data_IF_825757360547
#
_entry.id   IF_825757360547
#
_cell.length_a   1.000
_cell.length_b   1.000
_cell.length_c   1.000
_cell.angle_alpha   90.00
_cell.angle_beta   90.00
_cell.angle_gamma   90.00
#
_symmetry.space_group_name_H-M   'P 1'
#
loop_
_entity.id
_entity.type
_entity.pdbx_description
1 polymer ?
#
# COMPACT_ATOMS: atom_id res chain seq x y z
N UNK A 1 -59.53 1.07 18.66
CA UNK A 1 -58.38 1.50 17.67
C UNK A 1 -56.84 2.36 17.95
N UNK A 2 -56.66 2.48 19.38
CA UNK A 2 -55.23 3.12 19.34
C UNK A 2 -54.25 2.07 19.77
N UNK A 3 -54.54 1.48 20.60
CA UNK A 3 -53.43 0.06 20.68
C UNK A 3 -53.16 -0.70 19.43
N UNK A 4 -53.94 -1.58 19.01
CA UNK A 4 -53.70 -2.17 17.94
C UNK A 4 -52.41 -1.51 17.27
N UNK A 5 -52.02 -0.09 16.79
CA UNK A 5 -50.63 0.09 16.09
C UNK A 5 -49.59 -0.16 16.97
N UNK A 6 -49.56 0.66 18.52
CA UNK A 6 -49.01 0.46 19.07
C UNK A 6 -48.26 -1.32 20.24
N UNK A 7 -49.31 -2.05 20.02
CA UNK A 7 -49.08 -3.63 20.18
C UNK A 7 -47.99 -3.67 19.02
N UNK A 8 -48.30 -3.73 17.93
CA UNK A 8 -47.42 -3.78 16.55
C UNK A 8 -46.16 -3.45 16.69
N UNK A 9 -46.05 -2.17 16.97
CA UNK A 9 -44.56 -1.25 16.88
C UNK A 9 -43.36 -1.87 18.36
N UNK A 10 -43.94 -2.28 19.82
CA UNK A 10 -43.78 -3.23 20.49
C UNK A 10 -43.13 -4.64 20.18
N UNK A 11 -44.17 -5.02 19.19
CA UNK A 11 -43.56 -6.37 18.67
C UNK A 11 -42.66 -6.30 17.43
N UNK A 12 -42.14 -5.34 17.08
CA UNK A 12 -41.32 -5.08 16.06
C UNK A 12 -39.89 -4.61 16.48
N UNK A 13 -40.21 -3.74 17.50
CA UNK A 13 -39.06 -3.30 18.66
C UNK A 13 -38.46 -4.76 19.59
N UNK A 14 -39.09 -5.53 19.91
CA UNK A 14 -38.60 -6.61 20.28
C UNK A 14 -37.78 -7.70 19.59
N UNK A 15 -38.45 -7.74 18.83
CA UNK A 15 -37.97 -8.26 17.37
C UNK A 15 -36.54 -8.01 17.01
N UNK A 16 -36.35 -6.55 16.88
CA UNK A 16 -34.96 -5.82 16.60
C UNK A 16 -34.23 -5.99 17.88
N UNK A 17 -34.60 -5.67 19.30
CA UNK A 17 -33.81 -5.96 20.40
C UNK A 17 -32.79 -7.30 19.99
N UNK A 18 -33.98 -8.36 19.92
CA UNK A 18 -33.36 -9.66 20.11
C UNK A 18 -32.81 -10.10 18.68
N UNK A 19 -32.73 -9.69 17.74
CA UNK A 19 -31.80 -9.60 16.57
C UNK A 19 -30.49 -8.74 16.96
N UNK A 20 -30.26 -7.70 17.51
CA UNK A 20 -29.40 -7.16 17.89
C UNK A 20 -28.24 -7.71 19.53
N UNK A 21 -29.54 -8.36 20.28
CA UNK A 21 -28.55 -8.97 20.56
C UNK A 21 -28.45 -10.54 20.91
N UNK A 22 -28.63 -11.19 19.83
CA UNK A 22 -28.33 -12.57 18.69
C UNK A 22 -26.90 -11.95 18.42
N UNK A 23 -26.84 -11.24 17.25
CA UNK A 23 -25.87 -10.58 16.47
C UNK A 23 -24.83 -9.92 17.63
N UNK A 24 -24.86 -9.51 18.87
CA UNK A 24 -23.85 -9.37 20.17
C UNK A 24 -23.84 -10.45 20.62
N UNK A 25 -24.66 -11.41 21.23
CA UNK A 25 -24.50 -12.49 21.77
C UNK A 25 -23.75 -13.82 21.30
N UNK A 26 -23.03 -14.05 20.03
CA UNK A 26 -22.05 -14.63 19.80
C UNK A 26 -20.76 -14.52 20.95
N UNK A 27 -20.79 -14.33 22.07
CA UNK A 27 -20.14 -15.07 23.20
C UNK A 27 -19.43 -16.24 23.10
N UNK A 28 -18.68 -15.86 22.13
CA UNK A 28 -17.42 -17.51 21.33
C UNK A 28 -16.83 -17.84 22.60
N UNK A 29 -17.01 -18.73 23.30
CA UNK A 29 -16.04 -19.71 24.54
C UNK A 29 -14.75 -19.84 23.68
N UNK A 30 -14.09 -18.83 23.85
CA UNK A 30 -12.59 -19.31 23.06
C UNK A 30 -12.15 -19.95 23.82
N UNK A 31 -11.31 -21.29 23.31
CA UNK A 31 -11.22 -22.48 24.14
C UNK A 31 -9.32 -21.78 24.44
N UNK A 32 -9.19 -22.64 25.68
CA UNK A 32 -7.56 -21.94 26.17
C UNK A 32 -6.83 -22.42 24.84
N UNK A 33 -5.97 -21.38 24.55
CA UNK A 33 -5.23 -21.95 23.19
C UNK A 33 -5.66 -20.91 21.31
N UNK A 34 -6.93 -20.65 21.83
CA UNK A 34 -7.30 -20.11 20.67
C UNK A 34 -7.67 -18.35 20.71
N UNK A 35 -7.12 -18.15 22.11
CA UNK A 35 -7.51 -16.64 22.65
C UNK A 35 -5.64 -15.97 22.31
N UNK A 36 -4.75 -16.77 22.61
CA UNK A 36 -3.28 -16.79 21.84
C UNK A 36 -3.29 -16.76 20.13
N UNK A 37 -4.00 -17.49 19.37
CA UNK A 37 -3.90 -17.26 18.41
C UNK A 37 -4.53 -16.17 17.48
N UNK A 38 -5.65 -15.56 18.07
CA UNK A 38 -6.21 -14.53 17.72
C UNK A 38 -5.59 -13.55 18.23
N UNK A 39 -4.73 -13.18 18.94
CA UNK A 39 -4.17 -12.00 19.13
C UNK A 39 -2.84 -11.81 18.53
N UNK A 40 -2.63 -13.23 18.40
CA UNK A 40 -1.04 -13.29 17.06
C UNK A 40 -1.97 -12.37 15.32
N UNK A 41 -2.91 -13.36 15.11
CA UNK A 41 -3.53 -12.69 13.98
C UNK A 41 -4.09 -11.31 14.04
N UNK A 42 -4.85 -10.61 14.89
CA UNK A 42 -4.76 -9.21 15.15
C UNK A 42 -3.67 -8.40 15.14
N UNK A 43 -2.57 -9.12 15.69
CA UNK A 43 -1.00 -8.33 15.81
C UNK A 43 -0.40 -8.28 14.67
N UNK A 44 -0.52 -9.36 13.70
CA UNK A 44 0.10 -9.98 12.44
C UNK A 44 -0.72 -8.75 11.30
N UNK A 45 -2.30 -8.86 11.61
CA UNK A 45 -3.40 -7.88 10.64
C UNK A 45 -2.82 -6.60 11.05
N UNK A 46 -2.01 -6.11 11.83
CA UNK A 46 -1.92 -4.80 12.48
C UNK A 46 -0.53 -3.99 11.88
N UNK A 47 0.56 -5.64 12.20
CA UNK A 47 2.02 -4.90 10.91
C UNK A 47 1.49 -4.78 9.79
N UNK A 48 0.72 -5.34 9.04
CA UNK A 48 0.71 -5.74 7.57
C UNK A 48 0.00 -4.01 7.13
N UNK A 49 -0.97 -4.18 7.49
CA UNK A 49 -2.09 -2.82 8.19
C UNK A 49 -0.60 -1.36 7.49
N UNK A 50 0.15 -1.50 9.19
CA UNK A 50 1.11 -0.81 9.34
C UNK A 50 2.19 -0.82 8.20
N UNK A 51 2.52 -1.69 7.36
CA UNK A 51 3.80 -1.74 5.97
C UNK A 51 2.62 -1.06 4.87
N UNK A 52 1.00 -1.65 5.05
CA UNK A 52 0.90 -0.82 4.03
C UNK A 52 0.71 0.99 3.97
N UNK A 53 0.95 1.12 4.95
CA UNK A 53 0.31 2.36 5.21
C UNK A 53 2.04 3.20 4.70
N UNK A 54 2.54 2.35 5.18
CA UNK A 54 3.94 2.87 5.22
C UNK A 54 4.56 2.97 3.21
N UNK A 55 4.19 2.27 2.57
CA UNK A 55 4.59 1.89 1.41
C UNK A 55 3.34 3.17 0.40
N UNK A 56 1.96 3.24 1.30
CA UNK A 56 1.18 4.44 0.36
C UNK A 56 2.38 5.62 0.94
N UNK A 57 2.97 5.78 2.30
CA UNK A 57 3.99 7.14 2.09
C UNK A 57 5.03 7.08 1.38
N UNK A 58 5.46 6.40 1.29
CA UNK A 58 7.00 5.55 -0.26
C UNK A 58 5.97 6.64 -1.23
N UNK A 59 5.04 5.87 -1.69
CA UNK A 59 4.79 6.79 -3.08
C UNK A 59 4.80 7.36 -2.92
N UNK A 60 3.59 8.37 -2.10
CA UNK A 60 3.16 9.64 -1.73
C UNK A 60 4.57 11.00 -1.92
N UNK A 61 5.39 10.16 -1.43
CA UNK A 61 6.98 10.73 -1.35
C UNK A 61 7.50 11.14 -2.77
N UNK A 62 7.06 9.93 -3.27
CA UNK A 62 7.89 9.50 -4.69
C UNK A 62 7.10 10.53 -5.88
N UNK A 63 6.27 10.38 -5.54
CA UNK A 63 5.28 11.44 -6.35
C UNK A 63 5.50 12.93 -5.95
N UNK A 64 5.77 13.50 -4.76
CA UNK A 64 6.04 14.67 -4.95
C UNK A 64 7.11 15.16 -5.26
N UNK A 65 8.28 13.80 -5.48
CA UNK A 65 9.36 14.02 -5.79
C UNK A 65 9.68 14.21 -7.26
N UNK A 66 8.59 13.90 -8.11
CA UNK A 66 8.48 13.48 -9.54
C UNK A 66 7.72 14.90 -9.86
N UNK A 67 6.94 15.25 -9.36
CA UNK A 67 6.79 16.70 -9.34
C UNK A 67 7.55 18.18 -9.41
N UNK A 68 8.59 17.60 -8.71
CA UNK A 68 9.59 18.60 -8.40
C UNK A 68 10.60 18.38 -9.42
N UNK A 69 10.86 16.95 -9.84
CA UNK A 69 11.94 16.56 -11.29
C UNK A 69 10.36 17.24 -12.19
N UNK A 70 9.55 17.10 -12.55
CA UNK A 70 9.17 17.92 -14.03
C UNK A 70 9.04 19.60 -13.39
N UNK A 71 9.37 20.14 -12.17
CA UNK A 71 9.59 21.81 -12.20
C UNK A 71 11.00 21.68 -12.53
N UNK A 72 11.80 21.16 -11.78
CA UNK A 72 13.33 20.95 -12.52
C UNK A 72 13.64 20.96 -13.95
N UNK A 73 12.75 20.45 -14.78
CA UNK A 73 13.43 19.76 -15.81
C UNK A 73 12.80 21.41 -17.01
N UNK A 74 11.71 22.13 -16.04
CA UNK A 74 11.24 23.23 -16.84
C UNK A 74 12.27 24.62 -16.37
N UNK A 75 12.54 24.48 -15.05
CA UNK A 75 13.70 25.77 -14.95
C UNK A 75 14.88 24.73 -13.94
N UNK A 76 15.94 24.26 -14.58
CA UNK A 76 17.35 23.83 -14.31
C UNK A 76 18.00 24.24 -13.35
N UNK A 77 18.12 24.26 -11.94
CA UNK A 77 18.68 24.68 -10.81
C UNK A 77 19.89 23.51 -10.34
N UNK A 78 20.59 23.17 -11.23
CA UNK A 78 21.47 21.81 -10.27
C UNK A 78 22.05 21.73 -9.71
N UNK A 79 22.15 23.22 -8.61
CA UNK A 79 23.14 23.72 -7.50
C UNK A 79 21.86 23.31 -6.31
N UNK A 80 20.17 23.30 -6.86
CA UNK A 80 19.64 22.85 -5.27
C UNK A 80 19.16 21.53 -5.99
N UNK A 81 19.08 21.19 -7.04
CA UNK A 81 18.44 19.79 -7.15
C UNK A 81 19.32 18.42 -6.42
N UNK A 82 20.53 18.90 -6.65
CA UNK A 82 21.38 17.60 -6.52
C UNK A 82 21.77 16.96 -4.71
N UNK A 83 21.47 18.63 -3.87
CA UNK A 83 21.56 17.96 -2.72
C UNK A 83 20.14 17.53 -2.38
N UNK A 84 18.68 18.07 -2.92
CA UNK A 84 17.67 17.80 -3.03
C UNK A 84 17.30 16.45 -2.74
N UNK A 85 17.73 15.44 -3.97
CA UNK A 85 17.61 14.17 -4.59
C UNK A 85 18.92 13.60 -3.00
N UNK A 86 19.83 13.58 -2.86
CA UNK A 86 20.60 13.62 -2.02
C UNK A 86 19.70 12.78 -0.61
N UNK A 87 18.99 13.73 -0.28
CA UNK A 87 18.18 14.51 1.16
C UNK A 87 16.76 13.39 0.74
N UNK A 88 16.41 13.06 -0.76
CA UNK A 88 15.26 12.33 -0.92
C UNK A 88 15.42 10.88 -0.92
N UNK A 89 17.00 10.49 -1.34
CA UNK A 89 17.57 9.25 -1.46
C UNK A 89 17.34 7.95 0.15
N UNK A 90 18.03 9.10 1.10
CA UNK A 90 18.00 8.97 2.73
C UNK A 90 16.94 8.80 2.98
N UNK A 91 15.78 9.87 2.85
CA UNK A 91 14.51 9.38 3.28
C UNK A 91 13.74 8.06 2.81
N UNK A 92 13.75 7.83 1.01
CA UNK A 92 13.42 6.65 0.82
C UNK A 92 13.85 5.63 1.57
N UNK A 93 15.34 5.55 1.40
CA UNK A 93 15.63 4.49 2.33
C UNK A 93 15.35 3.99 3.85
N UNK A 94 15.59 5.51 4.26
CA UNK A 94 14.77 5.40 5.79
C UNK A 94 13.60 4.63 5.97
N UNK A 95 12.24 4.74 4.90
CA UNK A 95 11.13 4.35 4.96
C UNK A 95 11.32 2.98 4.87
N UNK A 96 12.05 2.36 3.47
CA UNK A 96 12.05 0.96 3.28
C UNK A 96 12.72 0.11 4.46
N UNK A 97 14.15 0.96 5.39
CA UNK A 97 14.41 0.18 6.35
C UNK A 97 13.25 -0.14 7.68
N UNK A 98 12.32 0.61 7.21
CA UNK A 98 11.08 1.02 8.56
C UNK A 98 9.82 -0.20 8.00
N UNK A 99 10.17 -0.03 6.58
CA UNK A 99 8.88 -1.06 5.96
C UNK A 99 9.16 -2.52 6.42
N UNK A 100 10.83 -2.61 5.92
CA UNK A 100 11.42 -3.84 6.28
C UNK A 100 11.62 -4.61 7.39
N UNK A 101 11.70 -3.41 8.36
CA UNK A 101 11.20 -3.94 10.32
C UNK A 101 9.92 -4.39 10.19
N UNK A 102 9.62 -3.70 9.83
CA UNK A 102 7.76 -4.23 10.52
C UNK A 102 7.65 -5.42 9.79
N UNK A 103 8.46 -5.51 8.48
CA UNK A 103 7.94 -7.17 7.91
C UNK A 103 8.59 -7.84 8.16
N UNK A 104 9.68 -7.97 8.86
CA UNK A 104 10.56 -8.65 9.85
C UNK A 104 10.09 -9.05 11.60
N UNK A 105 9.40 -8.03 11.85
CA UNK A 105 8.75 -8.42 13.05
C UNK A 105 6.73 -9.52 12.57
N UNK A 106 6.81 -9.61 11.34
CA UNK A 106 5.43 -10.71 11.04
C UNK A 106 6.49 -12.21 12.03
N UNK A 107 5.23 -12.55 12.30
CA UNK A 107 5.40 -14.08 12.83
C UNK A 107 5.96 -14.87 11.69
N UNK A 108 5.58 -15.18 10.51
CA UNK A 108 5.84 -15.79 9.53
C UNK A 108 6.84 -15.44 8.67
N UNK A 109 8.28 -14.60 9.04
CA UNK A 109 9.05 -13.92 8.46
C UNK A 109 10.13 -14.47 7.79
N UNK A 110 10.38 -15.50 8.82
CA UNK A 110 11.74 -16.60 8.08
C UNK A 110 11.28 -17.56 7.18
N UNK A 111 10.19 -18.41 7.16
CA UNK A 111 9.47 -18.84 6.27
C UNK A 111 8.28 -18.57 5.29
N UNK A 112 7.91 -17.43 5.06
CA UNK A 112 7.62 -17.11 3.83
C UNK A 112 8.31 -16.54 2.69
N UNK A 113 8.16 -17.52 1.61
CA UNK A 113 8.97 -16.90 0.03
C UNK A 113 8.33 -16.02 -0.61
N UNK A 114 7.30 -15.59 -0.02
CA UNK A 114 6.90 -14.07 -0.31
C UNK A 114 7.55 -12.83 0.28
N UNK A 115 7.90 -13.34 1.56
CA UNK A 115 8.71 -11.67 2.23
C UNK A 115 9.84 -11.62 1.44
N UNK A 116 10.71 -12.59 0.68
CA UNK A 116 11.95 -12.46 0.13
C UNK A 116 11.57 -11.96 -1.42
N UNK A 117 10.88 -11.97 -2.08
CA UNK A 117 9.83 -11.64 -3.51
C UNK A 117 9.41 -10.09 -2.83
N UNK A 118 8.97 -9.52 -2.05
CA UNK A 118 8.04 -8.40 -1.26
C UNK A 118 9.35 -7.74 -1.30
N UNK A 119 10.53 -8.02 -0.52
CA UNK A 119 12.03 -7.01 -0.69
C UNK A 119 12.71 -7.00 -1.54
N UNK A 120 12.80 -8.34 -2.88
CA UNK A 120 13.40 -7.89 -4.55
C UNK A 120 12.50 -7.11 -5.08
N UNK A 121 11.17 -6.78 -4.95
CA UNK A 121 9.99 -6.36 -5.68
C UNK A 121 10.19 -4.55 -5.12
N UNK A 122 10.01 -4.84 -3.88
CA UNK A 122 10.62 -2.96 -3.30
C UNK A 122 11.69 -2.29 -4.02
N UNK A 123 13.26 -2.92 -3.67
CA UNK A 123 14.37 -2.88 -4.52
C UNK A 123 13.85 -2.20 -5.48
N UNK A 124 13.37 -3.27 -6.38
CA UNK A 124 13.34 -2.99 -8.02
C UNK A 124 12.24 -1.74 -8.27
N UNK A 125 11.57 -1.74 -7.63
CA UNK A 125 10.74 -0.20 -6.91
C UNK A 125 11.19 0.68 -6.84
N UNK A 126 11.95 1.01 -6.10
CA UNK A 126 12.89 1.97 -5.49
C UNK A 126 14.07 2.59 -6.93
N UNK A 127 14.71 1.72 -7.73
CA UNK A 127 15.47 1.96 -8.57
C UNK A 127 14.79 2.10 -10.05
N UNK A 128 13.30 1.68 -10.23
CA UNK A 128 12.90 2.12 -11.14
C UNK A 128 12.56 3.67 -10.85
N UNK A 129 11.89 3.90 -9.59
CA UNK A 129 11.79 5.06 -9.41
C UNK A 129 13.11 6.17 -9.36
N UNK A 130 14.04 5.97 -9.03
CA UNK A 130 14.69 6.50 -9.17
C UNK A 130 15.29 7.25 -10.67
N UNK A 131 15.18 6.13 -11.51
CA UNK A 131 15.46 6.34 -13.21
C UNK A 131 14.67 6.67 -13.11
N UNK A 132 12.93 7.08 -13.28
CA UNK A 132 11.85 7.97 -13.23
C UNK A 132 12.18 9.12 -12.96
N UNK A 133 12.96 9.51 -12.20
CA UNK A 133 13.00 10.85 -11.45
C UNK A 133 14.32 11.42 -12.12
N UNK A 134 14.95 11.13 -12.50
CA UNK A 134 16.79 10.95 -13.12
C UNK A 134 16.27 11.13 -15.13
N UNK A 135 14.98 10.52 -15.30
CA UNK A 135 14.71 10.50 -17.23
C UNK A 135 14.02 12.11 -16.86
N UNK A 136 12.67 12.23 -15.78
CA UNK A 136 12.14 13.31 -15.97
C UNK A 136 12.90 14.98 -15.93
N UNK A 137 13.74 14.85 -14.87
CA UNK A 137 14.35 15.95 -14.18
C UNK A 137 15.81 16.49 -15.44
N UNK A 138 15.65 15.86 -16.75
CA UNK A 138 17.22 15.77 -17.41
C UNK A 138 15.26 16.26 -18.94
N UNK A 139 15.01 15.54 -18.76
CA UNK A 139 13.83 15.69 -20.30
C UNK A 139 13.71 17.08 -20.08
N UNK A 140 13.89 18.27 -20.58
CA UNK A 140 13.53 19.32 -21.00
C UNK A 140 11.62 19.71 -21.74
N UNK A 141 10.74 19.42 -20.59
CA UNK A 141 9.42 20.02 -21.10
C UNK A 141 9.77 21.45 -21.74
N UNK A 142 10.70 21.91 -23.00
CA UNK A 142 10.45 22.83 -23.05
C UNK A 142 9.10 23.58 -23.42
N UNK A 143 9.24 24.92 -23.36
CA UNK A 143 7.81 25.91 -23.40
C UNK A 143 8.56 26.80 -24.97
N UNK A 144 8.50 26.39 -25.92
CA UNK A 144 8.44 27.32 -27.19
C UNK A 144 9.16 28.22 -27.47
N UNK A 145 9.75 27.56 -28.68
CA UNK A 145 9.63 28.53 -29.88
C UNK A 145 11.06 27.73 -30.97
N UNK A 146 11.00 28.21 -31.65
CA UNK A 146 11.38 28.02 -33.11
C UNK A 146 11.77 26.38 -33.94
N UNK A 147 11.38 26.38 -34.68
CA UNK A 147 11.66 25.35 -36.20
C UNK A 147 12.69 24.48 -35.75
N UNK A 148 12.32 23.09 -36.65
CA UNK A 148 13.21 22.11 -36.86
C UNK A 148 13.02 20.96 -35.99
N UNK A 149 12.93 19.92 -37.00
CA UNK A 149 13.21 18.49 -36.04
C UNK A 149 11.58 18.06 -35.10
N UNK A 150 10.72 17.61 -36.09
CA UNK A 150 9.60 16.83 -35.67
C UNK A 150 9.48 15.28 -35.06
N UNK A 151 10.88 14.65 -34.88
CA UNK A 151 11.22 13.16 -34.51
C UNK A 151 11.53 12.98 -33.40
N UNK A 152 12.39 13.96 -32.30
CA UNK A 152 13.13 13.52 -31.19
C UNK A 152 11.99 13.61 -30.03
N UNK A 153 10.81 14.21 -30.48
CA UNK A 153 9.99 14.19 -28.97
C UNK A 153 9.24 13.22 -28.76
N UNK A 154 8.77 12.53 -29.34
CA UNK A 154 8.26 11.13 -29.39
C UNK A 154 9.34 9.77 -28.43
N UNK A 155 10.37 10.17 -28.28
CA UNK A 155 10.91 8.39 -28.21
C UNK A 155 11.11 9.17 -26.46
N UNK A 156 11.08 10.34 -25.88
CA UNK A 156 11.27 10.60 -24.49
C UNK A 156 10.34 10.41 -23.84
N UNK A 157 9.12 11.30 -24.16
CA UNK A 157 7.76 10.95 -24.10
C UNK A 157 7.36 9.28 -23.89
N UNK A 158 7.98 8.90 -25.00
CA UNK A 158 7.34 6.92 -24.80
C UNK A 158 8.40 6.46 -23.56
N UNK A 159 9.74 6.84 -23.25
CA UNK A 159 11.02 6.19 -22.43
C UNK A 159 10.28 6.71 -21.11
N UNK A 160 10.00 7.74 -20.98
CA UNK A 160 9.10 8.37 -19.42
C UNK A 160 8.12 7.39 -19.67
N UNK A 161 7.02 7.01 -20.43
CA UNK A 161 5.74 6.02 -19.95
C UNK A 161 5.79 5.04 -19.97
N UNK A 162 7.12 4.12 -20.81
CA UNK A 162 7.77 3.17 -20.33
C UNK A 162 8.21 2.60 -18.63
N UNK A 163 9.25 3.94 -18.52
CA UNK A 163 9.49 3.79 -17.08
C UNK A 163 8.28 3.87 -15.63
N UNK A 164 7.42 4.53 -16.47
CA UNK A 164 5.65 4.69 -15.91
C UNK A 164 4.76 3.85 -15.40
N UNK A 165 4.88 3.19 -16.87
CA UNK A 165 4.05 1.74 -16.43
C UNK A 165 4.94 0.58 -15.53
N UNK A 166 6.38 0.52 -15.78
CA UNK A 166 6.44 -0.39 -15.06
C UNK A 166 6.73 0.13 -13.27
N UNK A 167 6.68 1.40 -13.39
CA UNK A 167 6.46 1.68 -11.85
C UNK A 167 5.43 0.91 -11.42
N UNK A 168 4.27 1.63 -12.36
CA UNK A 168 2.69 1.17 -11.59
C UNK A 168 2.67 -0.32 -11.49
N UNK A 169 3.36 -1.25 -12.52
CA UNK A 169 3.19 -2.40 -12.31
C UNK A 169 4.28 -3.20 -11.15
N UNK A 170 5.04 -2.78 -10.96
CA UNK A 170 5.64 -3.14 -9.61
C UNK A 170 4.40 -2.66 -8.41
N UNK A 171 4.06 -1.20 -8.36
CA UNK A 171 3.50 -0.87 -7.72
C UNK A 171 2.03 -1.85 -7.05
N UNK A 172 1.36 -2.20 -8.30
CA UNK A 172 0.12 -3.30 -8.61
C UNK A 172 0.97 -4.66 -7.62
N UNK A 173 1.83 -5.08 -7.98
CA UNK A 173 2.74 -6.20 -7.66
C UNK A 173 2.87 -6.35 -5.67
N UNK A 174 3.90 -5.25 -5.58
CA UNK A 174 3.96 -5.06 -4.32
C UNK A 174 2.34 -4.64 -3.23
N UNK A 175 1.55 -3.85 -3.70
CA UNK A 175 -0.32 -4.40 -3.03
C UNK A 175 -0.69 -5.57 -2.87
N UNK A 176 -0.37 -6.36 -4.37
CA UNK A 176 -1.07 -7.80 -4.18
C UNK A 176 -0.17 -8.64 -3.37
N UNK A 177 1.05 -8.55 -3.06
CA UNK A 177 1.93 -9.12 -2.59
C UNK A 177 1.97 -8.75 -0.80
N UNK A 178 1.79 -7.71 -0.63
CA UNK A 178 1.09 -7.41 0.91
C UNK A 178 -0.11 -7.98 1.49
N UNK A 179 -1.57 -7.60 0.24
CA UNK A 179 -2.46 -8.13 0.30
C UNK A 179 -2.61 -9.79 0.71
N UNK A 180 -2.01 -10.20 -0.03
CA UNK A 180 -1.84 -11.75 -0.05
C UNK A 180 -1.10 -12.02 1.46
N UNK A 181 -0.46 -11.86 1.87
CA UNK A 181 -0.18 -11.68 3.09
C UNK A 181 -0.90 -11.64 4.19
N UNK A 182 -2.22 -11.08 4.45
CA UNK A 182 -3.17 -10.81 5.03
C UNK A 182 -4.62 -11.41 4.34
N UNK A 183 -4.02 -12.15 3.39
CA UNK A 183 -5.48 -13.23 2.95
C UNK A 183 -5.10 -14.51 3.43
N UNK A 184 -3.74 -14.80 4.09
CA UNK A 184 -3.32 -16.01 4.24
C UNK A 184 -4.14 -16.40 5.72
N UNK A 185 -3.78 -15.29 6.65
CA UNK A 185 -4.62 -15.44 7.60
C UNK A 185 -6.03 -15.89 8.29
N UNK A 186 -7.12 -15.24 6.15
CA UNK A 186 -8.01 -15.94 6.53
C UNK A 186 -8.85 -16.89 6.32
N UNK A 187 -7.79 -17.27 5.45
CA UNK A 187 -7.74 -19.00 5.33
C UNK A 187 -7.47 -20.09 6.55
N UNK A 188 -6.68 -19.57 7.31
CA UNK A 188 -6.05 -20.02 8.36
C UNK A 188 -7.36 -19.85 9.65
N UNK A 189 -8.39 -18.43 9.55
CA UNK A 189 -9.23 -18.66 10.01
C UNK A 189 -10.48 -19.46 9.35
N UNK A 190 -10.55 -19.85 8.29
CA UNK A 190 -11.60 -20.95 7.58
C UNK A 190 -11.34 -22.49 7.90
N UNK A 191 -10.12 -22.39 8.05
CA UNK A 191 -9.95 -24.00 8.91
C UNK A 191 -10.20 -24.03 10.48
N UNK A 192 -10.31 -23.03 10.72
CA UNK A 192 -11.07 -23.14 12.79
C UNK A 192 -12.62 -22.45 12.73
N UNK A 193 -12.85 -22.80 11.25
CA UNK A 193 -14.45 -22.92 11.83
C UNK A 193 -14.61 -24.36 12.29
N UNK A 194 -15.41 -24.62 12.89
CA UNK A 194 -15.80 -26.13 13.06
C UNK A 194 -16.80 -26.47 11.90
N UNK A 195 -16.12 -27.82 11.20
CA UNK A 195 -17.39 -28.52 10.27
C UNK A 195 -18.23 -29.15 11.08
N UNK A 196 -19.57 -28.14 10.65
CA UNK A 196 -20.97 -28.34 10.99
C UNK A 196 -21.25 -29.79 11.07
#
# INVERSE_FOLDING_TARGET
MVYEPVILSVFLFIALLTYIFYGRLELRIVKKGEAALLDTAEYDTSLIRRAMETFDLLTSEFDSTLARADKQAKVPVKQKWQPYIAQQREKYTGICQSLEETLAAHSASETDPRLGKLKTTLQNYMDAQEQQIEVRSTTSMSPEDSSSSKSSKSSDAKVVLEHAQRCADLEVNIALLLRALVGQDDREKAWLQPVL
#
